data_IF_866195517207
#
_entry.id   IF_866195517207
#
_cell.length_a   1.000
_cell.length_b   1.000
_cell.length_c   1.000
_cell.angle_alpha   90.00
_cell.angle_beta   90.00
_cell.angle_gamma   90.00
#
_symmetry.space_group_name_H-M   'P 1'
#
loop_
_entity.id
_entity.type
_entity.pdbx_description
1 polymer ?
#
# COMPACT_ATOMS: atom_id res chain seq x y z
N UNK A 1 13.17 5.88 32.11
CA UNK A 1 14.17 7.41 31.24
C UNK A 1 13.58 7.78 30.18
N UNK A 2 13.23 9.07 30.28
CA UNK A 2 12.32 10.25 29.76
C UNK A 2 13.59 10.50 28.83
N UNK A 3 13.78 10.16 27.75
CA UNK A 3 14.90 10.81 27.00
C UNK A 3 14.43 11.98 25.65
N UNK A 4 14.84 13.67 26.76
CA UNK A 4 14.26 14.65 25.84
C UNK A 4 14.92 14.88 24.87
N UNK A 5 14.59 13.94 23.61
CA UNK A 5 14.78 14.30 22.20
C UNK A 5 13.95 14.55 20.94
N UNK A 6 14.83 15.99 20.26
CA UNK A 6 13.96 16.21 19.50
C UNK A 6 13.61 15.14 17.89
N UNK A 7 12.73 15.46 17.24
CA UNK A 7 12.47 14.46 16.48
C UNK A 7 13.16 14.29 15.33
N UNK A 8 14.06 14.98 15.14
CA UNK A 8 15.41 15.12 14.15
C UNK A 8 16.33 14.14 14.58
N UNK A 9 16.52 13.98 15.98
CA UNK A 9 17.47 13.54 16.50
C UNK A 9 16.85 11.90 16.47
N UNK A 10 15.50 11.74 17.06
CA UNK A 10 15.31 10.71 16.56
C UNK A 10 15.30 9.66 15.55
N UNK A 11 15.05 10.62 14.24
CA UNK A 11 14.67 10.05 12.89
C UNK A 11 16.07 9.95 12.30
N UNK A 12 16.97 10.53 12.51
CA UNK A 12 18.50 10.42 12.83
C UNK A 12 18.44 9.21 12.54
N UNK A 13 19.08 8.76 14.39
CA UNK A 13 19.16 7.89 15.08
C UNK A 13 18.62 6.32 14.58
N UNK A 14 17.17 6.12 14.22
CA UNK A 14 16.60 5.57 13.51
C UNK A 14 17.14 5.07 12.18
N UNK A 15 17.77 6.07 11.58
CA UNK A 15 18.16 5.95 9.63
C UNK A 15 19.72 5.45 9.97
N UNK A 16 19.93 5.81 11.13
CA UNK A 16 21.39 5.00 11.75
C UNK A 16 20.88 3.81 12.06
N UNK A 17 20.07 3.39 12.47
CA UNK A 17 19.53 1.77 12.71
C UNK A 17 19.41 1.05 11.45
N UNK A 18 19.34 1.39 10.28
CA UNK A 18 18.48 0.86 9.26
C UNK A 18 17.41 0.58 9.09
N UNK A 19 16.98 1.64 9.41
CA UNK A 19 15.03 1.48 9.61
C UNK A 19 14.63 3.14 9.03
N UNK A 20 14.53 3.32 7.61
CA UNK A 20 14.38 4.71 7.09
C UNK A 20 13.12 4.58 7.11
N UNK A 21 12.07 6.08 6.82
CA UNK A 21 10.88 6.12 6.78
C UNK A 21 10.34 5.16 5.83
N UNK A 22 9.19 4.26 5.37
CA UNK A 22 8.60 4.41 4.27
C UNK A 22 7.13 4.57 3.86
N UNK A 23 6.22 4.73 3.33
CA UNK A 23 4.83 4.86 2.77
C UNK A 23 4.74 3.30 2.63
N UNK A 24 3.74 3.10 4.07
CA UNK A 24 2.97 1.73 4.46
C UNK A 24 1.65 1.63 3.34
N UNK A 25 1.94 0.17 2.78
CA UNK A 25 0.68 -0.01 1.46
C UNK A 25 -0.29 -0.88 2.24
N UNK A 26 -1.37 -0.13 2.04
CA UNK A 26 -2.78 -1.02 2.27
C UNK A 26 -3.17 -1.91 1.40
N UNK A 27 -3.53 -3.20 1.27
CA UNK A 27 -3.80 -4.23 0.41
C UNK A 27 -4.96 -4.59 1.43
N UNK A 28 -6.00 -5.10 0.43
CA UNK A 28 -7.12 -5.92 1.00
C UNK A 28 -6.50 -7.41 1.75
N UNK A 29 -6.54 -7.61 2.34
CA UNK A 29 -6.74 -9.60 2.33
C UNK A 29 -7.66 -10.03 1.77
N UNK A 30 -6.99 -11.14 0.47
CA UNK A 30 -7.70 -11.47 -0.29
C UNK A 30 -7.82 -12.75 0.40
N UNK A 31 -9.08 -13.48 0.47
CA UNK A 31 -8.87 -14.94 0.96
C UNK A 31 -8.44 -16.15 -0.44
N UNK A 32 -8.21 -17.13 -0.05
CA UNK A 32 -7.76 -17.97 -1.02
C UNK A 32 -8.71 -18.73 -2.11
N UNK A 33 -9.67 -18.77 -1.29
CA UNK A 33 -11.00 -18.65 -2.72
C UNK A 33 -11.09 -17.42 -3.29
N UNK A 34 -10.84 -15.95 -3.05
CA UNK A 34 -10.86 -15.03 -4.36
C UNK A 34 -9.56 -15.05 -5.23
N UNK A 35 -8.83 -15.94 -4.51
CA UNK A 35 -6.96 -15.48 -4.92
C UNK A 35 -7.15 -16.52 -6.63
N UNK A 36 -7.93 -17.68 -6.23
CA UNK A 36 -8.15 -18.54 -6.93
C UNK A 36 -9.46 -18.25 -8.15
N UNK A 37 -10.14 -17.39 -7.75
CA UNK A 37 -11.21 -16.99 -8.74
C UNK A 37 -10.72 -15.77 -10.06
N UNK A 38 -9.98 -14.68 -9.28
CA UNK A 38 -9.45 -13.75 -9.50
C UNK A 38 -8.04 -13.86 -10.63
N UNK A 39 -7.27 -15.28 -10.66
CA UNK A 39 -6.61 -15.69 -11.35
C UNK A 39 -7.61 -16.82 -12.20
N UNK A 40 -8.42 -17.14 -12.07
CA UNK A 40 -9.36 -18.06 -12.97
C UNK A 40 -10.02 -17.12 -13.82
N UNK A 41 -10.23 -15.76 -13.50
CA UNK A 41 -10.75 -14.89 -14.40
C UNK A 41 -10.12 -14.33 -15.02
N UNK A 42 -8.68 -13.82 -14.69
CA UNK A 42 -7.37 -13.34 -15.80
C UNK A 42 -6.96 -14.47 -16.56
N UNK A 43 -6.60 -15.47 -16.61
CA UNK A 43 -6.80 -16.46 -17.11
C UNK A 43 -7.74 -16.76 -18.17
N UNK A 44 -8.77 -16.52 -17.90
CA UNK A 44 -10.16 -16.99 -18.64
C UNK A 44 -10.31 -15.72 -19.69
N UNK A 45 -9.56 -15.02 -20.60
CA UNK A 45 -9.20 -14.26 -21.28
C UNK A 45 -9.91 -12.31 -21.18
N UNK A 46 -9.26 -12.12 -21.89
CA UNK A 46 -9.46 -11.04 -22.85
C UNK A 46 -8.61 -10.35 -23.89
N UNK A 47 -8.41 -9.81 -25.10
CA UNK A 47 -7.88 -9.47 -25.95
C UNK A 47 -7.59 -7.90 -26.17
N UNK A 48 -6.96 -7.53 -26.90
CA UNK A 48 -6.62 -5.98 -26.20
C UNK A 48 -8.26 -5.00 -26.95
N UNK A 49 -8.88 -6.23 -28.14
CA UNK A 49 -9.76 -5.79 -28.85
C UNK A 49 -11.16 -5.62 -27.76
N UNK A 50 -11.30 -6.76 -27.28
CA UNK A 50 -12.23 -6.60 -26.12
C UNK A 50 -12.70 -5.98 -24.56
N UNK A 51 -11.42 -5.95 -24.26
CA UNK A 51 -11.28 -4.50 -23.39
C UNK A 51 -11.72 -3.18 -23.96
N UNK A 52 -11.49 -2.98 -25.22
CA UNK A 52 -12.62 -1.45 -26.05
C UNK A 52 -14.06 -1.58 -25.79
N UNK A 53 -14.47 -2.71 -25.44
CA UNK A 53 -15.98 -2.60 -25.51
C UNK A 53 -16.70 -2.64 -24.13
N UNK A 54 -15.11 -2.64 -23.28
CA UNK A 54 -15.80 -2.58 -21.55
C UNK A 54 -16.05 -1.39 -20.78
N UNK A 55 -16.75 -0.88 -20.34
CA UNK A 55 -17.59 0.32 -19.60
C UNK A 55 -16.89 0.47 -18.25
N UNK A 56 -16.20 0.45 -17.33
CA UNK A 56 -15.93 0.10 -16.09
C UNK A 56 -16.75 1.25 -15.68
N UNK A 57 -17.13 1.57 -14.60
CA UNK A 57 -17.97 2.41 -13.53
C UNK A 57 -17.36 1.97 -11.89
N UNK A 58 -17.58 2.72 -11.27
CA UNK A 58 -17.07 2.44 -9.98
C UNK A 58 -17.24 3.85 -9.04
N UNK A 59 -17.66 3.65 -8.10
CA UNK A 59 -17.80 5.12 -6.98
C UNK A 59 -16.34 5.48 -6.26
N UNK A 60 -16.01 6.65 -6.18
CA UNK A 60 -15.32 7.23 -5.26
C UNK A 60 -15.38 8.16 -4.14
N UNK A 61 -14.71 8.56 -3.31
CA UNK A 61 -14.57 9.39 -2.23
C UNK A 61 -14.02 10.17 -2.84
N UNK A 62 -14.44 11.68 -2.96
CA UNK A 62 -13.74 13.05 -3.20
C UNK A 62 -14.19 13.98 -1.55
N UNK A 63 -12.99 14.74 -0.88
CA UNK A 63 -13.00 15.24 -0.21
C UNK A 63 -12.63 16.47 -0.25
N UNK A 64 -13.41 17.43 0.10
CA UNK A 64 -13.27 18.76 -0.25
C UNK A 64 -11.86 19.25 0.91
N UNK A 65 -12.05 18.65 2.39
CA UNK A 65 -10.79 19.11 2.88
C UNK A 65 -10.07 17.98 3.88
N UNK A 66 -8.90 17.89 4.00
CA UNK A 66 -8.17 16.77 4.63
C UNK A 66 -7.96 15.64 3.68
N UNK A 67 -7.36 14.78 4.15
CA UNK A 67 -7.11 13.57 3.43
C UNK A 67 -7.02 12.23 4.39
N UNK A 68 -7.19 10.90 3.72
CA UNK A 68 -7.26 9.86 5.03
C UNK A 68 -5.66 9.57 5.29
N UNK A 69 -4.92 10.55 4.62
CA UNK A 69 -3.24 10.45 4.97
C UNK A 69 -2.47 9.15 4.94
N UNK A 70 -1.49 9.88 4.53
CA UNK A 70 -0.19 8.78 3.89
C UNK A 70 0.33 8.45 5.25
N UNK A 71 0.52 6.57 5.79
CA UNK A 71 0.77 6.10 6.73
C UNK A 71 2.19 5.89 6.60
N UNK A 72 3.55 6.13 7.39
CA UNK A 72 4.56 5.86 7.51
C UNK A 72 5.04 4.65 8.51
N UNK A 73 5.74 4.09 7.95
CA UNK A 73 6.16 2.56 8.73
C UNK A 73 7.68 2.72 8.65
N UNK A 74 8.76 2.21 9.60
CA UNK A 74 9.88 2.43 9.98
C UNK A 74 9.94 0.65 9.87
N UNK A 75 11.27 0.78 8.62
CA UNK A 75 11.52 -1.07 8.01
C UNK A 75 12.31 -1.10 8.06
N UNK A 76 13.19 -1.85 7.83
CA UNK A 76 14.54 -2.19 6.33
C UNK A 76 14.35 -2.31 5.10
N UNK A 77 15.72 -1.99 4.24
CA UNK A 77 14.75 -2.16 2.98
C UNK A 77 14.56 -4.03 2.76
N UNK A 78 13.94 -4.22 1.86
CA UNK A 78 13.22 -5.07 1.31
C UNK A 78 12.74 -6.16 2.74
N UNK A 79 12.49 -6.08 3.83
CA UNK A 79 11.35 -6.45 4.57
C UNK A 79 9.74 -5.86 4.28
N UNK A 80 9.10 -5.54 3.30
CA UNK A 80 7.80 -5.45 2.43
C UNK A 80 6.66 -6.42 3.40
N UNK A 81 6.77 -7.64 2.61
CA UNK A 81 5.93 -8.55 3.11
C UNK A 81 6.55 -10.43 3.86
N UNK A 82 7.38 -9.92 5.19
CA UNK A 82 7.38 -10.13 6.01
C UNK A 82 6.32 -10.40 6.73
#
# INVERSE_FOLDING_TARGET
MEVDLSVWTAQRILRKADLPAWQSVKKPLISVRNKKARLAFANAYWTAEDWRRVLFSDEIKINLFGSDGIKFVRRRANKRFK
#
